data_IF_663438862920
#
_entry.id   IF_663438862920
#
_cell.length_a   1.000
_cell.length_b   1.000
_cell.length_c   1.000
_cell.angle_alpha   90.00
_cell.angle_beta   90.00
_cell.angle_gamma   90.00
#
_symmetry.space_group_name_H-M   'P 1'
#
loop_
_entity.id
_entity.type
_entity.pdbx_description
1 polymer ?
#
# COMPACT_ATOMS: atom_id res chain seq x y z
N UNK A 1 -13.83 -19.13 3.75
CA UNK A 1 -13.78 -18.39 4.83
C UNK A 1 -12.43 -16.94 4.71
N UNK A 2 -13.75 -15.61 4.26
CA UNK A 2 -13.15 -14.25 3.79
C UNK A 2 -11.94 -13.86 4.88
N UNK A 3 -10.67 -13.73 4.85
CA UNK A 3 -9.85 -13.19 5.41
C UNK A 3 -10.12 -11.90 5.54
N UNK A 4 -9.44 -11.23 6.38
CA UNK A 4 -9.75 -9.85 6.42
C UNK A 4 -8.72 -8.99 5.49
N UNK A 5 -9.22 -8.41 5.29
CA UNK A 5 -7.81 -7.41 3.82
C UNK A 5 -7.57 -6.12 3.85
N UNK A 6 -6.76 -5.59 3.54
CA UNK A 6 -6.90 -4.06 4.00
C UNK A 6 -6.32 -3.77 2.59
N UNK A 7 -6.89 -2.43 2.35
CA UNK A 7 -6.00 -1.45 0.93
C UNK A 7 -6.11 -0.46 1.80
N UNK A 8 -4.24 0.19 1.01
CA UNK A 8 -3.91 1.84 1.92
C UNK A 8 -4.05 2.44 0.62
N UNK A 9 -4.94 3.99 1.21
CA UNK A 9 -4.98 5.13 0.26
C UNK A 9 -4.34 5.91 0.77
N UNK A 10 -3.25 7.09 -0.15
CA UNK A 10 -2.75 8.24 0.32
C UNK A 10 -3.21 9.30 -0.62
N UNK A 11 -3.33 10.38 -0.55
CA UNK A 11 -4.02 11.20 -1.38
C UNK A 11 -2.95 12.90 -1.74
N UNK A 12 -2.38 12.48 -2.47
CA UNK A 12 -0.89 13.57 -2.78
C UNK A 12 -1.38 14.28 -4.31
N UNK A 13 -0.49 14.98 -4.47
CA UNK A 13 -1.08 16.07 -5.69
C UNK A 13 -0.08 15.34 -6.64
N UNK A 14 0.90 14.50 -6.79
CA UNK A 14 1.56 13.66 -7.31
C UNK A 14 1.73 12.54 -6.82
N UNK A 15 1.31 11.19 -7.28
CA UNK A 15 1.50 10.40 -6.67
C UNK A 15 2.64 9.00 -7.31
N UNK A 16 3.68 9.83 -7.35
CA UNK A 16 5.39 9.69 -7.04
C UNK A 16 5.24 8.62 -5.57
N UNK A 17 5.09 7.46 -5.66
CA UNK A 17 6.00 7.11 -3.98
C UNK A 17 7.20 7.65 -3.45
N UNK A 18 7.52 8.32 -2.89
CA UNK A 18 7.94 8.61 -1.77
C UNK A 18 8.81 7.50 -1.30
N UNK A 19 10.41 7.45 -0.70
CA UNK A 19 11.07 6.23 0.30
C UNK A 19 10.05 6.39 1.41
N UNK A 20 9.86 7.07 2.12
CA UNK A 20 8.81 7.28 3.79
C UNK A 20 7.41 6.05 2.85
N UNK A 21 7.01 6.68 2.05
CA UNK A 21 5.83 5.82 1.51
C UNK A 21 6.11 4.81 1.32
N UNK A 22 7.13 3.55 0.67
CA UNK A 22 7.60 2.63 0.23
C UNK A 22 8.15 1.90 2.03
N UNK A 23 8.81 2.58 2.80
CA UNK A 23 8.88 2.03 3.91
C UNK A 23 7.57 2.19 4.84
N UNK A 24 6.83 2.86 5.28
CA UNK A 24 5.59 2.54 5.49
C UNK A 24 5.04 1.30 5.49
N UNK A 25 4.94 1.23 4.09
CA UNK A 25 4.04 -0.03 3.08
C UNK A 25 4.45 -1.68 3.35
N UNK A 26 6.17 -0.78 3.43
CA UNK A 26 7.08 -2.86 3.91
C UNK A 26 6.71 -2.82 6.01
N UNK A 27 6.54 -1.77 6.37
CA UNK A 27 6.36 -1.99 7.68
C UNK A 27 4.91 -2.51 7.85
N UNK A 28 4.09 -2.15 7.84
CA UNK A 28 2.42 -2.57 7.28
C UNK A 28 2.15 -4.00 6.73
N UNK A 29 2.80 -4.65 6.00
CA UNK A 29 3.22 -5.69 4.91
C UNK A 29 3.70 -6.48 6.00
N UNK A 30 4.71 -6.23 7.04
CA UNK A 30 5.12 -6.74 8.45
C UNK A 30 4.20 -7.03 9.34
N UNK A 31 3.67 -6.05 9.78
CA UNK A 31 2.39 -6.39 10.79
C UNK A 31 1.22 -6.78 10.54
N UNK A 32 0.77 -7.33 9.13
CA UNK A 32 -0.56 -8.04 8.42
C UNK A 32 0.23 -9.21 8.79
N UNK A 33 1.27 -9.47 7.98
CA UNK A 33 1.84 -10.91 8.31
C UNK A 33 2.19 -11.89 10.21
N UNK A 34 1.98 -10.56 10.69
CA UNK A 34 2.35 -11.12 12.38
C UNK A 34 0.96 -11.30 12.90
N UNK A 35 -0.19 -10.42 12.41
CA UNK A 35 -1.75 -10.14 12.89
C UNK A 35 -2.42 -11.28 11.74
N UNK A 36 -2.21 -12.07 11.07
CA UNK A 36 -2.95 -12.68 9.89
C UNK A 36 -4.22 -11.77 9.05
N UNK A 37 -3.62 -10.73 9.19
CA UNK A 37 -4.13 -9.70 7.75
C UNK A 37 -3.36 -9.44 6.97
N UNK A 38 -3.89 -9.48 5.34
CA UNK A 38 -3.35 -9.40 3.91
C UNK A 38 -3.43 -8.31 3.50
N UNK A 39 -2.11 -7.34 3.44
CA UNK A 39 -1.85 -6.11 2.78
C UNK A 39 -2.35 -6.55 1.19
N UNK A 40 -3.40 -6.26 0.40
CA UNK A 40 -3.55 -6.10 -0.72
C UNK A 40 -2.78 -5.48 -1.81
N UNK A 41 -2.69 -4.51 -1.33
CA UNK A 41 -1.95 -3.47 -2.56
C UNK A 41 -2.17 -1.71 -1.05
N UNK A 42 -0.89 -0.97 -1.69
CA UNK A 42 -1.16 0.39 -1.42
C UNK A 42 -1.37 1.37 -2.41
N UNK A 43 -2.24 1.92 -2.71
CA UNK A 43 -2.89 2.82 -3.56
C UNK A 43 -2.23 4.04 -3.53
N UNK A 44 -1.60 5.24 -4.19
CA UNK A 44 -1.26 6.36 -4.11
C UNK A 44 -1.60 6.66 -5.22
N UNK A 45 -2.86 7.94 -4.50
CA UNK A 45 -4.06 7.84 -5.50
C UNK A 45 -3.86 9.57 -5.73
N UNK A 46 -3.53 10.42 -6.54
CA UNK A 46 -3.22 11.55 -7.10
C UNK A 46 -4.61 11.75 -7.71
N UNK A 47 -5.11 13.35 -8.04
CA UNK A 47 -6.06 13.75 -8.95
C UNK A 47 -6.58 13.06 -9.89
N UNK A 48 -6.35 12.53 -10.70
CA UNK A 48 -6.63 12.14 -12.16
C UNK A 48 -5.67 10.25 -12.25
N UNK A 49 -5.04 10.07 -11.50
CA UNK A 49 -3.74 9.14 -11.64
C UNK A 49 -3.87 8.69 -10.05
N UNK A 50 -3.43 7.03 -10.17
CA UNK A 50 -2.82 6.13 -9.25
C UNK A 50 -1.70 5.44 -9.36
N UNK A 51 -0.61 5.40 -8.22
CA UNK A 51 0.25 3.92 -8.34
C UNK A 51 0.10 2.79 -7.60
N UNK A 52 -0.32 1.64 -8.32
CA UNK A 52 -0.45 0.42 -7.39
C UNK A 52 1.30 0.09 -7.05
N UNK A 53 1.76 0.28 -5.22
CA UNK A 53 2.91 -0.18 -5.10
C UNK A 53 3.09 -1.64 -5.29
N UNK A 54 1.84 -2.59 -5.35
CA UNK A 54 2.49 -3.88 -5.53
C UNK A 54 2.22 -4.21 -7.43
N UNK A 55 1.74 -3.25 -8.08
CA UNK A 55 2.44 -3.60 -9.65
C UNK A 55 3.57 -2.97 -9.79
N UNK A 56 4.19 -2.68 -9.13
CA UNK A 56 5.71 -1.47 -8.98
C UNK A 56 6.46 -2.46 -8.13
N UNK A 57 6.12 -3.52 -7.92
CA UNK A 57 7.14 -4.66 -6.99
C UNK A 57 7.27 -4.05 -5.70
N UNK A 58 6.98 -3.64 -4.99
CA UNK A 58 7.33 -3.07 -3.69
C UNK A 58 6.77 -3.70 -2.23
N UNK A 59 5.26 -4.49 -2.69
CA UNK A 59 4.85 -5.72 -1.99
C UNK A 59 4.89 -6.98 -2.60
#
# INVERSE_FOLDING_TARGET
MGGKRIFLAFLPNDPTPSREDIEVTKRLVECGKIIGIEVLDHLIIGEKKYVSLKEKGYI
#
